data_IF_583052851530
#
_entry.id   IF_583052851530
#
_cell.length_a   1.000
_cell.length_b   1.000
_cell.length_c   1.000
_cell.angle_alpha   90.00
_cell.angle_beta   90.00
_cell.angle_gamma   90.00
#
_symmetry.space_group_name_H-M   'P 1'
#
loop_
_entity.id
_entity.type
_entity.pdbx_description
1 polymer ?
#
# COMPACT_ATOMS: atom_id res chain seq x y z
N UNK A 1 -1.53 -26.61 -22.92
CA UNK A 1 -0.66 -25.71 -22.74
C UNK A 1 -1.18 -25.40 -21.39
N UNK A 2 -0.80 -26.23 -20.04
CA UNK A 2 -1.93 -25.45 -18.87
C UNK A 2 -1.23 -23.92 -18.88
N UNK A 3 -2.60 -23.25 -18.09
CA UNK A 3 -2.18 -21.59 -18.03
C UNK A 3 -1.58 -21.93 -16.72
N UNK A 4 -0.33 -21.47 -16.05
CA UNK A 4 0.14 -21.29 -14.62
C UNK A 4 -0.66 -20.45 -13.76
N UNK A 5 -1.10 -20.90 -13.26
CA UNK A 5 -1.71 -19.99 -11.78
C UNK A 5 -1.35 -18.67 -11.41
N UNK A 6 -1.99 -17.75 -12.56
CA UNK A 6 -1.39 -16.68 -12.26
C UNK A 6 -1.32 -15.76 -10.90
N UNK A 7 -0.43 -15.77 -9.83
CA UNK A 7 -0.26 -16.00 -8.73
C UNK A 7 -0.56 -14.51 -8.16
N UNK A 8 -2.06 -13.81 -8.69
CA UNK A 8 -2.87 -12.28 -8.12
C UNK A 8 -3.60 -12.46 -7.11
N UNK A 9 -3.05 -11.28 -6.33
CA UNK A 9 -4.20 -11.08 -5.47
C UNK A 9 -4.87 -9.76 -5.46
N UNK A 10 -6.42 -10.00 -4.82
CA UNK A 10 -6.90 -9.02 -5.01
C UNK A 10 -7.38 -8.39 -3.97
N UNK A 11 -7.48 -6.88 -4.04
CA UNK A 11 -7.33 -5.88 -2.97
C UNK A 11 -8.70 -5.32 -3.11
N UNK A 12 -8.97 -4.38 -1.48
CA UNK A 12 -10.02 -3.95 -1.97
C UNK A 12 -9.77 -2.37 -1.44
N UNK A 13 -10.55 -1.41 -1.79
CA UNK A 13 -10.21 0.38 -1.41
C UNK A 13 -10.01 -0.16 0.04
N UNK A 14 -9.14 0.66 0.35
CA UNK A 14 -8.45 0.95 2.29
C UNK A 14 -7.35 -0.34 2.89
N UNK A 15 -7.48 -1.67 1.65
CA UNK A 15 -6.31 -2.65 2.05
C UNK A 15 -5.01 -1.71 2.59
N UNK A 16 -4.08 -2.53 3.19
CA UNK A 16 -2.76 -1.53 3.70
C UNK A 16 -1.89 -2.82 2.40
N UNK A 17 -1.42 -2.82 1.96
CA UNK A 17 -0.46 -2.84 0.41
C UNK A 17 1.24 -2.97 0.96
N UNK A 18 2.03 -3.62 0.74
CA UNK A 18 3.52 -3.74 1.33
C UNK A 18 4.00 -4.76 0.90
N UNK A 19 5.25 -3.86 -0.27
CA UNK A 19 5.97 -4.13 -1.52
C UNK A 19 6.85 -5.66 -0.64
N UNK A 20 6.91 -6.31 -0.95
CA UNK A 20 7.46 -7.50 -0.21
C UNK A 20 9.05 -7.53 -1.16
N UNK A 21 9.13 -7.78 -2.01
CA UNK A 21 10.28 -7.41 -2.75
C UNK A 21 11.51 -6.10 -2.14
N UNK A 22 12.09 -6.66 -1.95
CA UNK A 22 12.88 -5.45 -1.49
C UNK A 22 12.16 -4.30 -0.61
N UNK A 23 12.28 -5.01 0.61
CA UNK A 23 10.99 -4.91 1.85
C UNK A 23 11.41 -3.13 2.63
N UNK A 24 13.12 -3.31 2.16
CA UNK A 24 13.72 -1.71 2.79
C UNK A 24 13.64 -0.53 1.87
N UNK A 25 12.82 -0.96 0.95
CA UNK A 25 11.96 0.50 0.53
C UNK A 25 11.01 1.09 0.78
N UNK A 26 10.65 0.41 1.68
CA UNK A 26 9.55 1.11 2.37
C UNK A 26 8.18 1.23 1.68
N UNK A 27 7.96 0.33 0.65
CA UNK A 27 6.51 0.36 0.09
C UNK A 27 5.36 0.03 1.39
N UNK A 28 5.05 1.00 1.79
CA UNK A 28 3.41 0.89 2.66
C UNK A 28 2.67 1.85 2.05
N UNK A 29 1.32 1.48 1.56
CA UNK A 29 0.36 2.21 1.42
C UNK A 29 -0.96 1.97 1.61
N UNK A 30 -2.08 2.67 1.67
CA UNK A 30 -3.54 2.20 1.67
C UNK A 30 -3.56 2.24 0.27
N UNK A 31 -4.64 1.04 -0.52
CA UNK A 31 -5.41 1.05 -1.65
C UNK A 31 -6.16 2.67 -1.57
N UNK A 32 -6.15 2.94 -2.67
CA UNK A 32 -7.22 4.25 -2.77
C UNK A 32 -8.11 3.98 -3.46
N UNK A 33 -8.43 2.46 -4.00
CA UNK A 33 -9.10 2.19 -5.08
C UNK A 33 -9.28 0.52 -4.86
N UNK A 34 -9.90 -0.43 -5.46
CA UNK A 34 -10.32 -1.91 -5.80
C UNK A 34 -9.03 -2.07 -7.20
N UNK A 35 -8.28 -2.96 -6.85
CA UNK A 35 -7.08 -3.48 -7.69
C UNK A 35 -7.39 -5.11 -7.46
N UNK A 36 -5.65 -5.53 -8.78
CA UNK A 36 -5.48 -6.70 -8.84
C UNK A 36 -3.60 -6.42 -8.44
N UNK A 37 -3.11 -7.37 -7.42
CA UNK A 37 -1.51 -7.20 -7.15
C UNK A 37 -0.66 -7.99 -7.54
N UNK A 38 0.40 -7.93 -7.69
CA UNK A 38 1.10 -9.81 -7.85
C UNK A 38 1.47 -10.01 -6.77
N UNK A 39 1.66 -11.30 -6.53
CA UNK A 39 2.48 -12.06 -5.16
C UNK A 39 3.55 -11.19 -4.80
N UNK A 40 3.93 -10.73 -5.42
CA UNK A 40 5.20 -9.22 -4.83
C UNK A 40 4.77 -8.57 -3.67
N UNK A 41 3.59 -8.21 -3.84
CA UNK A 41 3.05 -7.46 -2.69
C UNK A 41 1.93 -7.84 -1.69
N UNK A 42 2.38 -8.23 -0.61
CA UNK A 42 1.34 -8.23 0.37
C UNK A 42 -0.04 -7.59 0.96
N UNK A 43 -1.17 -7.99 0.69
CA UNK A 43 -2.69 -7.37 0.70
C UNK A 43 -2.93 -7.92 1.70
N UNK A 44 -2.67 -7.04 3.47
CA UNK A 44 -3.05 -6.96 4.63
C UNK A 44 -4.24 -5.87 4.70
N UNK A 45 -5.26 -6.79 5.78
CA UNK A 45 -6.46 -7.07 6.37
C UNK A 45 -6.68 -7.24 7.58
N UNK A 46 -6.36 -5.89 8.74
CA UNK A 46 -6.48 -6.31 10.14
C UNK A 46 -8.07 -6.71 10.40
N UNK A 47 -8.14 -7.70 11.17
CA UNK A 47 -9.40 -8.17 11.55
C UNK A 47 -10.00 -6.86 12.32
N UNK A 48 -9.70 -6.38 13.38
CA UNK A 48 -10.82 -4.83 13.44
C UNK A 48 -10.07 -3.72 12.68
N UNK A 49 -11.10 -2.84 12.19
CA UNK A 49 -11.06 -1.87 11.80
C UNK A 49 -10.26 -0.82 12.07
N UNK A 50 -10.72 -0.93 13.57
CA UNK A 50 -10.29 -0.13 14.07
C UNK A 50 -8.26 -0.01 14.06
N UNK A 51 -7.78 -1.10 14.07
CA UNK A 51 -6.41 -1.15 14.28
C UNK A 51 -5.69 -0.61 13.02
N UNK A 52 -6.79 -0.24 12.03
CA UNK A 52 -6.04 -0.03 10.32
C UNK A 52 -5.18 0.88 10.28
N UNK A 53 -5.20 1.61 10.48
CA UNK A 53 -4.43 3.46 10.74
C UNK A 53 -2.80 2.61 11.67
N UNK A 54 -3.16 2.07 12.49
CA UNK A 54 -2.06 1.35 13.42
C UNK A 54 -1.16 1.01 12.88
N UNK A 55 -1.59 -0.45 12.01
CA UNK A 55 -0.92 -1.10 11.36
C UNK A 55 -0.58 -0.86 10.24
N UNK A 56 -0.96 0.19 9.58
CA UNK A 56 -0.07 0.99 8.34
C UNK A 56 1.01 1.57 8.98
N UNK A 57 0.77 2.22 10.23
CA UNK A 57 2.02 2.81 10.68
C UNK A 57 3.52 1.97 11.24
N UNK A 58 2.45 0.84 11.68
CA UNK A 58 3.54 -0.05 12.05
C UNK A 58 4.44 -0.88 11.07
N UNK A 59 3.43 -1.50 9.99
CA UNK A 59 4.47 -1.49 9.19
C UNK A 59 5.59 -0.91 8.43
N UNK A 60 5.33 0.27 8.74
CA UNK A 60 6.47 1.14 8.26
C UNK A 60 7.55 1.84 8.93
N UNK A 61 7.28 1.26 9.96
CA UNK A 61 8.58 1.71 10.54
C UNK A 61 9.33 0.58 10.95
N UNK A 62 11.10 1.37 10.77
CA UNK A 62 11.88 0.89 10.28
C UNK A 62 12.39 -1.04 11.73
N UNK A 63 12.05 -0.57 12.52
CA UNK A 63 12.02 -2.07 13.29
C UNK A 63 11.24 -3.03 12.57
N UNK A 64 9.83 -2.93 12.17
CA UNK A 64 9.26 -3.88 11.58
C UNK A 64 9.94 -4.26 10.31
N UNK A 65 10.15 -3.19 9.55
CA UNK A 65 10.90 -3.48 7.85
C UNK A 65 12.10 -4.22 8.10
N UNK A 66 13.29 -4.00 9.30
CA UNK A 66 14.32 -4.73 9.28
C UNK A 66 14.22 -5.80 9.83
N UNK A 67 12.86 -6.67 10.47
CA UNK A 67 12.64 -7.83 10.83
C UNK A 67 12.17 -8.42 9.62
N UNK A 68 11.25 -7.77 8.53
CA UNK A 68 11.18 -8.72 7.55
C UNK A 68 11.87 -8.69 6.55
N UNK A 69 13.13 -7.68 6.59
CA UNK A 69 14.36 -8.04 5.77
C UNK A 69 15.37 -8.98 5.86
N UNK A 70 15.37 -8.95 7.57
CA UNK A 70 16.24 -10.34 8.05
C UNK A 70 15.64 -11.67 7.90
N UNK A 71 14.26 -11.69 7.53
CA UNK A 71 13.79 -12.58 7.57
C UNK A 71 12.97 -13.39 5.77
N UNK A 72 13.74 -12.35 4.79
CA UNK A 72 14.10 -12.29 3.77
C UNK A 72 14.54 -13.27 3.04
N UNK A 73 14.62 -14.15 2.19
CA UNK A 73 15.10 -14.82 1.02
C UNK A 73 15.42 -14.27 0.25
N UNK A 74 16.53 -14.98 -0.66
CA UNK A 74 17.24 -14.35 -2.13
C UNK A 74 18.55 -13.31 -2.11
N UNK A 75 19.65 -13.90 -2.37
CA UNK A 75 21.17 -13.02 -2.39
C UNK A 75 20.71 -11.35 -3.07
N UNK A 76 20.31 -11.55 -4.27
CA UNK A 76 20.23 -10.72 -4.94
C UNK A 76 19.22 -9.73 -5.06
N UNK A 77 17.99 -10.19 -4.62
CA UNK A 77 16.81 -9.54 -4.37
C UNK A 77 15.98 -10.34 -3.20
N UNK A 78 16.72 -9.73 -2.20
CA UNK A 78 15.84 -10.25 -1.04
C UNK A 78 14.21 -10.03 -1.07
N UNK A 79 13.36 -11.15 -0.85
CA UNK A 79 12.12 -11.15 -0.77
C UNK A 79 11.43 -11.68 0.56
N UNK A 80 10.70 -10.65 1.25
CA UNK A 80 10.19 -10.63 2.38
C UNK A 80 8.84 -11.81 2.74
N UNK A 81 9.18 -12.70 3.63
CA UNK A 81 8.33 -14.12 3.48
C UNK A 81 7.15 -13.62 4.67
N UNK A 82 6.03 -13.83 4.40
CA UNK A 82 4.82 -13.86 5.54
C UNK A 82 4.92 -15.05 6.42
N UNK A 83 5.06 -16.24 6.37
CA UNK A 83 5.05 -17.40 6.67
C UNK A 83 6.39 -17.66 7.12
N UNK A 84 6.54 -18.03 8.32
CA UNK A 84 7.97 -17.92 9.02
C UNK A 84 8.61 -16.89 8.85
N UNK A 85 7.52 -15.37 8.83
CA UNK A 85 8.46 -14.70 8.63
C UNK A 85 7.84 -13.61 8.87
N UNK A 86 7.49 -12.43 8.70
CA UNK A 86 6.33 -10.69 8.57
C UNK A 86 5.57 -11.28 9.58
N UNK A 87 4.71 -12.72 9.99
CA UNK A 87 3.21 -13.13 10.43
C UNK A 87 4.04 -13.32 11.94
N UNK A 88 5.14 -13.74 12.39
CA UNK A 88 6.09 -13.87 13.53
C UNK A 88 5.66 -12.57 14.38
N UNK A 89 6.25 -11.18 13.56
CA UNK A 89 6.66 -9.85 14.12
C UNK A 89 5.66 -9.98 15.36
N UNK A 90 6.08 -9.52 16.33
CA UNK A 90 5.66 -9.36 17.84
C UNK A 90 5.62 -7.81 17.99
N UNK A 91 4.08 -7.66 18.08
CA UNK A 91 3.79 -6.25 17.98
C UNK A 91 2.79 -6.34 19.80
N UNK A 92 3.16 -4.88 20.16
CA UNK A 92 2.05 -4.42 21.34
C UNK A 92 1.03 -3.66 20.62
N UNK A 93 -0.28 -3.88 20.73
CA UNK A 93 -1.56 -3.57 20.50
C UNK A 93 -1.62 -2.64 21.83
N UNK A 94 -2.25 -1.29 21.51
CA UNK A 94 -2.34 -0.09 22.40
C UNK A 94 -3.81 -0.16 22.63
N UNK A 95 -3.76 0.31 23.89
CA UNK A 95 -5.43 0.06 24.63
C UNK A 95 -6.37 0.70 23.43
N UNK A 96 -7.79 0.42 23.69
CA UNK A 96 -8.56 1.02 22.45
C UNK A 96 -8.73 3.19 22.93
N UNK A 97 -8.97 2.92 24.15
CA UNK A 97 -8.79 4.43 24.49
C UNK A 97 -7.56 4.84 23.66
N UNK A 98 -6.47 4.60 23.68
CA UNK A 98 -5.45 5.36 22.82
C UNK A 98 -5.45 5.58 21.58
N UNK A 99 -6.04 4.01 20.94
CA UNK A 99 -6.29 3.72 19.07
C UNK A 99 -7.10 4.66 18.61
N UNK A 100 -8.07 5.31 19.54
CA UNK A 100 -9.38 6.18 19.14
C UNK A 100 -8.93 7.64 19.49
N UNK A 101 -8.26 7.57 20.45
CA UNK A 101 -7.77 9.11 20.49
C UNK A 101 -6.85 9.42 19.16
N UNK A 102 -5.78 8.39 18.39
CA UNK A 102 -5.03 8.06 17.71
C UNK A 102 -5.20 8.17 16.51
N UNK A 103 -6.47 7.47 15.87
CA UNK A 103 -7.51 7.56 14.62
C UNK A 103 -8.55 8.64 14.68
N UNK A 104 -8.43 9.62 15.58
CA UNK A 104 -9.48 10.27 16.00
C UNK A 104 -8.53 11.62 14.91
N UNK A 105 -6.86 11.66 15.23
CA UNK A 105 -6.30 12.36 14.98
C UNK A 105 -5.75 11.95 13.33
N UNK A 106 -5.86 10.78 12.78
CA UNK A 106 -4.91 10.27 12.16
C UNK A 106 -5.90 10.19 10.89
N UNK A 107 -7.54 9.71 10.91
CA UNK A 107 -8.11 9.45 10.21
C UNK A 107 -8.26 10.69 8.96
N UNK A 108 -8.20 11.95 9.64
CA UNK A 108 -8.37 13.14 8.36
C UNK A 108 -7.52 13.62 7.66
N UNK A 109 -6.51 13.01 7.86
CA UNK A 109 -4.95 13.17 7.43
C UNK A 109 -5.57 12.41 6.37
N UNK A 110 -5.46 10.72 6.81
CA UNK A 110 -5.68 9.54 5.60
C UNK A 110 -6.50 10.24 4.69
N UNK A 111 -7.45 10.60 5.15
CA UNK A 111 -8.65 10.68 3.97
C UNK A 111 -8.23 11.81 3.22
N UNK A 112 -7.35 13.06 3.65
CA UNK A 112 -7.03 13.96 3.11
C UNK A 112 -6.33 13.56 1.63
N UNK A 113 -5.17 12.62 2.54
CA UNK A 113 -4.33 12.16 1.24
C UNK A 113 -4.72 11.30 0.46
N UNK A 114 -6.16 10.35 0.54
CA UNK A 114 -6.72 9.74 -0.54
C UNK A 114 -7.43 10.47 -1.25
N UNK A 115 -8.16 11.70 -1.04
CA UNK A 115 -8.33 12.61 -1.44
C UNK A 115 -7.81 13.32 -3.14
N UNK A 116 -6.33 13.80 -2.19
CA UNK A 116 -5.44 14.43 -3.23
C UNK A 116 -4.89 13.21 -4.05
N UNK A 117 -4.58 11.94 -3.57
CA UNK A 117 -3.97 10.67 -4.45
C UNK A 117 -5.18 10.63 -5.61
N UNK A 118 -6.60 10.84 -5.86
CA UNK A 118 -7.26 10.74 -6.10
C UNK A 118 -7.46 11.53 -7.19
N UNK A 119 -7.50 12.66 -6.82
CA UNK A 119 -7.42 14.13 -7.53
C UNK A 119 -6.01 14.06 -8.67
N UNK A 120 -4.98 13.57 -8.05
CA UNK A 120 -3.22 13.64 -9.02
C UNK A 120 -3.57 12.42 -10.00
N UNK A 121 -4.46 11.73 -9.59
CA UNK A 121 -4.69 10.63 -10.74
C UNK A 121 -5.56 11.02 -11.94
N UNK A 122 -6.59 11.65 -11.58
CA UNK A 122 -7.54 12.29 -12.18
C UNK A 122 -6.77 13.21 -13.23
N UNK A 123 -6.22 14.28 -12.78
CA UNK A 123 -4.92 15.14 -13.39
C UNK A 123 -4.74 14.85 -14.70
N UNK A 124 -3.79 13.58 -13.96
CA UNK A 124 -2.92 13.00 -14.89
C UNK A 124 -3.71 12.12 -16.26
N UNK A 125 -4.46 11.92 -16.09
CA UNK A 125 -5.33 11.39 -17.27
C UNK A 125 -6.00 12.15 -17.86
N UNK A 126 -6.11 13.58 -17.02
CA UNK A 126 -6.56 14.90 -18.14
C UNK A 126 -5.79 15.30 -19.03
N UNK A 127 -4.14 14.96 -18.70
CA UNK A 127 -3.15 15.87 -19.20
C UNK A 127 -2.88 14.54 -19.97
N UNK A 128 -2.96 13.59 -20.06
CA UNK A 128 -2.30 12.23 -21.02
C UNK A 128 -3.35 12.14 -21.86
N UNK A 129 -4.97 12.58 -21.81
CA UNK A 129 -5.54 12.61 -22.76
C UNK A 129 -5.32 13.92 -23.40
N UNK A 130 -5.42 15.25 -23.07
CA UNK A 130 -4.96 16.63 -23.44
C UNK A 130 -4.00 16.65 -24.67
N UNK A 131 -2.64 15.96 -23.88
CA UNK A 131 -1.58 16.47 -24.75
C UNK A 131 -1.39 15.96 -25.99
N UNK A 132 -1.94 14.90 -26.21
CA UNK A 132 -1.58 14.60 -27.88
C UNK A 132 -2.92 15.19 -29.04
N UNK A 133 -3.80 16.18 -28.40
CA UNK A 133 -5.03 17.11 -29.07
C UNK A 133 -3.89 18.46 -28.92
N UNK A 134 -3.81 18.57 -28.13
CA UNK A 134 -2.68 20.03 -27.97
C UNK A 134 -1.79 19.85 -29.18
N UNK A 135 -0.80 18.84 -29.20
CA UNK A 135 0.23 18.94 -30.32
C UNK A 135 0.19 18.77 -31.23
N UNK A 136 -1.46 17.85 -31.99
CA UNK A 136 -2.07 17.91 -32.86
C UNK A 136 -2.67 18.87 -33.47
N UNK A 137 -2.92 20.11 -32.78
CA UNK A 137 -3.57 21.54 -32.93
C UNK A 137 -5.00 20.93 -33.67
N UNK A 138 -5.37 20.36 -32.65
CA UNK A 138 -7.29 20.04 -31.99
C UNK A 138 -7.66 20.72 -31.56
N UNK A 139 -6.56 21.46 -30.45
CA UNK A 139 -7.39 22.15 -29.45
C UNK A 139 -5.96 23.05 -29.14
N UNK A 140 -6.37 24.83 -29.00
CA UNK A 140 -6.13 25.66 -28.38
C UNK A 140 -6.18 26.15 -26.96
N UNK A 141 -5.19 26.61 -26.37
CA UNK A 141 -5.27 26.88 -24.96
C UNK A 141 -5.16 28.81 -25.00
N UNK A 142 -6.12 29.83 -24.96
CA UNK A 142 -6.04 31.15 -25.17
C UNK A 142 -5.73 31.66 -23.51
#
# INVERSE_FOLDING_TARGET
>A
MGLTPLNYHLFDEDDILLGAMRVYFHRVCNAIEDGISRNTIFVLRPFEKENKNYCLFLLDEEKTIQFANDNSTGSSIPYAKWDNGLANYQLVLPKKNILSLFNLKINPIIKKLKINSKQIQHLRSLRDWLLPMLMNGQISVE
#
